data_IF_812734844234
#
_entry.id   IF_812734844234
#
_cell.length_a   1.000
_cell.length_b   1.000
_cell.length_c   1.000
_cell.angle_alpha   90.00
_cell.angle_beta   90.00
_cell.angle_gamma   90.00
#
_symmetry.space_group_name_H-M   'P 1'
#
loop_
_entity.id
_entity.type
_entity.pdbx_description
1 polymer ?
#
# COMPACT_ATOMS: atom_id res chain seq x y z
N UNK A 1 -8.74 0.98 -15.18
CA UNK A 1 -7.65 0.47 -13.71
C UNK A 1 -8.23 -1.25 -13.35
N UNK A 2 -7.20 -1.70 -13.28
CA UNK A 2 -7.47 -3.29 -13.11
C UNK A 2 -8.23 -3.21 -11.41
N UNK A 3 -9.24 -4.31 -11.29
CA UNK A 3 -10.22 -4.05 -10.06
C UNK A 3 -9.21 -4.26 -8.97
N UNK A 4 -9.16 -3.65 -7.98
CA UNK A 4 -8.56 -3.76 -6.52
C UNK A 4 -8.73 -5.06 -6.04
N UNK A 5 -9.38 -6.02 -6.18
CA UNK A 5 -9.83 -7.17 -6.17
C UNK A 5 -8.71 -8.38 -6.72
N UNK A 6 -8.42 -7.84 -8.08
CA UNK A 6 -7.45 -8.43 -8.77
C UNK A 6 -5.92 -8.40 -8.59
N UNK A 7 -5.76 -7.29 -7.52
CA UNK A 7 -4.04 -6.75 -7.08
C UNK A 7 -3.87 -7.26 -5.54
N UNK A 8 -5.08 -7.17 -5.02
CA UNK A 8 -4.96 -7.41 -3.11
C UNK A 8 -6.15 -8.51 -2.80
N UNK A 9 -6.03 -9.13 -2.56
CA UNK A 9 -6.31 -10.17 -1.17
C UNK A 9 -6.86 -9.41 0.13
N UNK A 10 -8.35 -9.96 0.51
CA UNK A 10 -9.13 -9.63 1.66
C UNK A 10 -8.06 -9.69 2.69
N UNK A 11 -7.40 -10.71 2.98
CA UNK A 11 -6.89 -11.03 3.95
C UNK A 11 -5.27 -10.08 4.14
N UNK A 12 -4.86 -9.33 3.23
CA UNK A 12 -3.62 -8.88 3.09
C UNK A 12 -4.64 -7.37 3.27
N UNK A 13 -5.26 -6.72 3.07
CA UNK A 13 -6.24 -5.57 3.55
C UNK A 13 -6.35 -5.96 4.86
N UNK A 14 -6.72 -6.48 5.72
CA UNK A 14 -7.27 -7.12 6.84
C UNK A 14 -6.04 -6.90 7.67
N UNK A 15 -4.53 -7.66 7.37
CA UNK A 15 -3.30 -7.15 7.71
C UNK A 15 -3.03 -5.36 7.91
N UNK A 16 -3.30 -5.18 6.80
CA UNK A 16 -2.98 -3.92 6.52
C UNK A 16 -3.92 -2.63 7.43
N UNK A 17 -4.87 -2.96 7.76
CA UNK A 17 -5.73 -2.56 8.21
C UNK A 17 -5.49 -1.38 9.70
N UNK A 18 -4.67 -2.79 10.49
CA UNK A 18 -4.16 -2.42 11.48
C UNK A 18 -2.67 -1.50 11.90
N UNK A 19 -2.36 -1.23 10.46
CA UNK A 19 -0.84 -0.84 10.17
C UNK A 19 -1.31 0.56 10.14
N UNK A 20 -1.91 0.88 9.41
CA UNK A 20 -2.76 2.26 9.26
C UNK A 20 -3.68 2.77 10.04
N UNK A 21 -4.30 1.99 10.58
CA UNK A 21 -5.27 2.08 11.92
C UNK A 21 -6.57 2.83 10.58
N UNK A 22 -7.25 1.82 9.61
CA UNK A 22 -8.18 2.09 8.75
C UNK A 22 -8.83 0.79 8.84
N UNK A 23 -10.33 1.57 8.60
CA UNK A 23 -10.90 0.12 8.00
C UNK A 23 -10.59 -0.32 6.58
N UNK A 24 -11.44 -1.06 5.84
CA UNK A 24 -11.21 -1.90 4.70
C UNK A 24 -11.94 -0.90 4.00
N UNK A 25 -12.99 -1.19 4.13
CA UNK A 25 -13.79 0.07 3.18
C UNK A 25 -12.95 1.58 2.89
N UNK A 26 -12.46 2.13 3.81
CA UNK A 26 -11.62 3.09 4.01
C UNK A 26 -10.05 2.58 2.80
N UNK A 27 -9.70 2.01 3.10
CA UNK A 27 -8.52 1.86 2.20
C UNK A 27 -8.67 1.48 1.00
N UNK A 28 -10.30 0.32 1.05
CA UNK A 28 -10.48 0.70 -0.95
C UNK A 28 -10.43 1.92 -1.80
N UNK A 29 -11.18 2.37 -1.38
CA UNK A 29 -11.47 3.98 -1.51
C UNK A 29 -9.86 5.06 -1.34
N UNK A 30 -9.45 4.92 -0.92
CA UNK A 30 -7.79 5.86 -0.76
C UNK A 30 -6.83 5.00 -1.93
N UNK A 31 -7.46 3.40 -2.38
CA UNK A 31 -6.30 2.46 -3.38
C UNK A 31 -7.22 3.15 -4.43
N UNK A 32 -8.50 3.32 -4.72
CA UNK A 32 -9.16 3.49 -6.16
C UNK A 32 -8.81 5.14 -6.19
N UNK A 33 -8.79 6.24 -5.46
CA UNK A 33 -8.57 7.36 -5.63
C UNK A 33 -7.00 7.41 -5.77
N UNK A 34 -6.09 6.44 -5.72
CA UNK A 34 -4.83 6.86 -5.84
C UNK A 34 -3.94 7.37 -4.36
N UNK A 35 -4.56 7.43 -3.65
CA UNK A 35 -4.05 8.38 -2.31
C UNK A 35 -3.19 7.41 -1.11
N UNK A 36 -3.63 5.69 -1.62
CA UNK A 36 -2.74 4.30 -1.16
C UNK A 36 -2.45 3.79 -2.39
N UNK A 37 -0.91 3.03 -2.31
CA UNK A 37 -0.45 2.74 -3.42
C UNK A 37 0.04 0.88 -2.96
N UNK A 38 -0.28 0.15 -3.78
CA UNK A 38 0.56 -1.05 -3.61
C UNK A 38 1.63 -1.93 -5.01
N UNK A 39 2.73 -1.95 -4.23
CA UNK A 39 3.72 -2.60 -5.09
C UNK A 39 3.71 -4.00 -4.79
N UNK A 40 4.22 -4.89 -6.16
CA UNK A 40 4.14 -6.54 -5.73
C UNK A 40 5.40 -6.56 -5.05
N UNK A 41 6.53 -6.06 -5.11
CA UNK A 41 7.81 -5.65 -4.73
C UNK A 41 8.63 -4.84 -4.01
N UNK A 42 9.45 -5.00 -3.51
CA UNK A 42 10.52 -3.80 -2.80
C UNK A 42 10.95 -3.00 -4.30
N UNK A 43 11.63 -3.63 -5.50
CA UNK A 43 12.30 -3.17 -6.09
C UNK A 43 11.27 -2.07 -6.79
N UNK A 44 9.92 -2.36 -7.03
CA UNK A 44 9.04 -1.37 -7.73
C UNK A 44 8.51 -0.48 -6.73
N UNK A 45 8.41 -0.61 -5.52
CA UNK A 45 8.77 0.44 -5.00
C UNK A 45 9.97 1.61 -4.53
N UNK A 46 10.97 1.21 -4.60
CA UNK A 46 12.44 1.90 -5.11
C UNK A 46 12.38 2.53 -5.78
N UNK A 47 11.56 1.95 -7.46
CA UNK A 47 12.05 2.59 -8.95
C UNK A 47 11.28 3.72 -8.20
N UNK A 48 10.23 4.14 -7.83
CA UNK A 48 9.33 5.04 -7.94
C UNK A 48 9.61 5.91 -6.81
N UNK A 49 9.66 5.53 -5.38
CA UNK A 49 10.45 6.25 -4.19
C UNK A 49 11.76 6.84 -4.04
N UNK A 50 12.69 5.59 -4.50
CA UNK A 50 14.12 6.04 -4.35
C UNK A 50 14.49 5.77 -3.56
N UNK A 51 15.55 5.07 -3.09
CA UNK A 51 16.54 4.84 -1.72
C UNK A 51 16.72 5.85 -0.81
N UNK A 52 15.73 6.37 0.60
CA UNK A 52 15.57 6.94 1.12
C UNK A 52 16.31 8.66 1.01
N UNK A 53 15.83 9.43 0.64
CA UNK A 53 15.51 10.64 1.55
C UNK A 53 14.10 11.07 1.43
N UNK A 54 12.83 10.23 0.60
CA UNK A 54 11.64 10.69 0.63
C UNK A 54 10.85 10.02 1.07
N UNK A 55 10.79 9.39 2.68
CA UNK A 55 9.80 8.49 3.48
C UNK A 55 9.42 9.08 4.32
N UNK A 56 10.01 10.52 4.69
CA UNK A 56 9.45 10.95 5.91
C UNK A 56 8.21 11.48 5.85
N UNK A 57 7.43 12.23 5.10
CA UNK A 57 5.88 11.98 4.20
C UNK A 57 5.30 10.79 3.81
N UNK A 58 5.40 9.58 3.99
CA UNK A 58 5.05 8.94 3.57
C UNK A 58 4.39 7.52 4.65
N UNK A 59 3.18 7.11 5.07
CA UNK A 59 3.18 5.98 5.91
C UNK A 59 3.37 4.62 5.19
N UNK A 60 3.90 3.60 5.23
CA UNK A 60 4.31 2.39 4.41
C UNK A 60 4.58 0.96 5.27
N UNK A 61 4.18 -0.26 4.78
CA UNK A 61 4.45 -1.64 5.35
C UNK A 61 4.27 -2.52 4.61
N UNK A 62 5.28 -2.95 4.44
CA UNK A 62 5.60 -4.34 3.56
C UNK A 62 5.15 -5.53 4.59
N UNK A 63 4.34 -6.48 3.82
CA UNK A 63 4.03 -7.60 4.20
C UNK A 63 4.53 -9.02 3.71
N UNK A 64 4.70 -9.75 4.34
CA UNK A 64 5.83 -11.15 4.55
C UNK A 64 5.39 -11.99 3.41
N UNK A 65 4.79 -11.18 2.12
CA UNK A 65 4.90 -11.74 1.06
C UNK A 65 5.48 -10.80 0.04
N UNK A 66 6.25 -10.02 0.67
CA UNK A 66 6.81 -9.04 0.01
C UNK A 66 6.27 -7.69 -0.48
N UNK A 67 4.94 -7.99 -1.12
CA UNK A 67 3.59 -6.57 -0.87
C UNK A 67 4.21 -5.45 -0.07
N UNK A 68 4.24 -4.35 -1.00
CA UNK A 68 4.06 -2.95 0.01
C UNK A 68 2.72 -2.20 -0.34
N UNK A 69 2.68 -2.33 0.70
CA UNK A 69 1.46 -0.75 1.21
C UNK A 69 1.96 0.61 1.55
N UNK A 70 1.48 1.86 0.88
CA UNK A 70 1.83 3.51 0.89
C UNK A 70 0.96 4.19 0.99
N UNK A 71 0.94 5.28 1.47
CA UNK A 71 -0.13 6.51 1.57
C UNK A 71 0.89 7.93 2.27
N UNK A 72 -0.02 8.36 1.42
CA UNK A 72 0.90 9.71 1.90
C UNK A 72 0.80 9.77 3.60
N UNK A 73 0.79 10.58 4.64
CA UNK A 73 0.65 10.63 6.14
C UNK A 73 -0.30 11.66 6.20
#
# INVERSE_FOLDING_TARGET
MKNVSDIIHIGELIAVSKVFQLNTFRMITLLENGLMEVFENKEAFLEKYGEKETYDELDWCELNNGKIFTKPK
#
